data_IF_282138694120
#
_entry.id   IF_282138694120
#
_cell.length_a   1.000
_cell.length_b   1.000
_cell.length_c   1.000
_cell.angle_alpha   90.00
_cell.angle_beta   90.00
_cell.angle_gamma   90.00
#
_symmetry.space_group_name_H-M   'P 1'
#
loop_
_entity.id
_entity.type
_entity.pdbx_description
1 polymer ?
#
# COMPACT_ATOMS: atom_id res chain seq x y z
N UNK A 1 11.77 4.28 -19.58
CA UNK A 1 10.66 3.92 -19.07
C UNK A 1 11.10 4.01 -17.41
N UNK A 2 10.75 4.89 -16.68
CA UNK A 2 11.06 5.10 -15.32
C UNK A 2 9.77 4.51 -14.14
N UNK A 3 9.98 3.37 -13.69
CA UNK A 3 8.57 2.60 -13.31
C UNK A 3 8.54 2.04 -11.47
N UNK A 4 7.65 2.60 -11.03
CA UNK A 4 8.13 2.41 -9.67
C UNK A 4 6.75 1.22 -9.28
N UNK A 5 7.98 0.19 -8.75
CA UNK A 5 7.16 -1.04 -8.31
C UNK A 5 6.93 -0.82 -6.49
N UNK A 6 5.50 -1.24 -6.60
CA UNK A 6 5.11 -0.78 -4.92
C UNK A 6 4.74 -2.45 -4.42
N UNK A 7 5.17 -3.43 -3.85
CA UNK A 7 4.71 -4.86 -3.18
C UNK A 7 4.99 -4.67 -1.45
N UNK A 8 4.76 -3.86 -1.16
CA UNK A 8 5.26 -4.15 0.56
C UNK A 8 5.04 -2.95 1.39
N UNK A 9 4.50 -3.54 2.30
CA UNK A 9 4.89 -2.78 3.61
C UNK A 9 6.17 -2.57 4.55
N UNK A 10 7.05 -1.39 3.65
CA UNK A 10 8.68 -1.93 4.70
C UNK A 10 8.71 -1.25 5.79
N UNK A 11 7.86 -0.87 6.39
CA UNK A 11 7.24 -0.55 8.13
C UNK A 11 7.76 -2.07 8.48
N UNK A 12 6.81 -3.01 8.46
CA UNK A 12 6.68 -4.59 9.15
C UNK A 12 7.02 -5.56 7.97
N UNK A 13 7.99 -4.97 7.07
CA UNK A 13 8.33 -5.71 5.67
C UNK A 13 7.65 -7.37 5.75
N UNK A 14 6.52 -6.91 4.95
CA UNK A 14 5.34 -7.83 4.92
C UNK A 14 5.09 -7.28 3.37
N UNK A 15 5.13 -8.80 2.35
CA UNK A 15 4.42 -8.27 0.83
C UNK A 15 3.16 -8.02 0.34
N UNK A 16 3.02 -7.67 -0.41
CA UNK A 16 1.06 -7.81 -0.63
C UNK A 16 0.93 -9.22 -1.24
N UNK A 17 2.01 -9.97 -1.46
CA UNK A 17 1.42 -11.38 -2.09
C UNK A 17 1.60 -12.45 -0.41
N UNK A 18 2.06 -12.28 0.51
CA UNK A 18 1.67 -12.67 1.82
C UNK A 18 -0.04 -11.79 2.32
N UNK A 19 0.15 -10.80 2.29
CA UNK A 19 -0.79 -10.29 2.61
C UNK A 19 -2.42 -10.57 2.23
N UNK A 20 -1.68 -10.96 0.44
CA UNK A 20 -3.34 -11.21 -0.29
C UNK A 20 -3.81 -12.76 0.26
N UNK A 21 -2.76 -13.89 0.85
CA UNK A 21 -2.83 -14.85 1.40
C UNK A 21 -3.81 -15.04 2.86
N UNK A 22 -3.07 -13.62 3.59
CA UNK A 22 -4.07 -13.46 4.72
C UNK A 22 -5.45 -13.04 4.30
N UNK A 23 -5.70 -12.41 3.56
CA UNK A 23 -6.72 -11.57 2.95
C UNK A 23 -8.05 -12.79 2.68
N UNK A 24 -7.50 -13.55 1.93
CA UNK A 24 -8.35 -15.24 1.53
C UNK A 24 -8.65 -15.75 3.13
N UNK A 25 -8.03 -15.63 4.40
CA UNK A 25 -8.47 -16.07 5.62
C UNK A 25 -9.76 -15.39 5.70
N UNK A 26 -9.95 -14.28 5.50
CA UNK A 26 -10.75 -13.37 6.42
C UNK A 26 -11.43 -12.18 4.91
N UNK A 27 -12.12 -13.25 4.11
CA UNK A 27 -13.05 -12.62 3.37
C UNK A 27 -13.21 -11.41 2.81
N UNK A 28 -11.12 -10.82 2.60
CA UNK A 28 -10.67 -10.17 1.58
C UNK A 28 -10.96 -8.97 2.73
N UNK A 29 -11.22 -8.79 3.82
CA UNK A 29 -11.28 -7.70 4.94
C UNK A 29 -9.90 -6.60 5.00
N UNK A 30 -10.11 -5.58 4.33
CA UNK A 30 -8.87 -4.62 4.54
C UNK A 30 -8.33 -4.07 5.88
N UNK A 31 -9.08 -4.18 6.62
CA UNK A 31 -9.30 -3.57 8.08
C UNK A 31 -8.61 -4.79 8.88
N UNK A 32 -9.29 -5.86 8.70
CA UNK A 32 -8.48 -7.07 9.40
C UNK A 32 -7.22 -7.98 9.34
N UNK A 33 -6.92 -7.36 7.60
CA UNK A 33 -5.63 -7.83 7.40
C UNK A 33 -4.52 -6.64 7.53
N UNK A 34 -4.82 -6.03 7.67
CA UNK A 34 -4.42 -4.35 8.72
C UNK A 34 -3.91 -4.88 9.95
N UNK A 35 -4.99 -5.14 10.93
CA UNK A 35 -4.93 -5.28 12.37
C UNK A 35 -4.39 -6.62 12.36
N UNK A 36 -4.07 -7.79 11.94
CA UNK A 36 -3.52 -9.13 12.06
C UNK A 36 -2.21 -8.82 11.85
N UNK A 37 -1.49 -8.12 10.54
CA UNK A 37 -0.18 -8.44 10.41
C UNK A 37 0.04 -6.55 10.56
N UNK A 38 0.14 -6.24 11.11
CA UNK A 38 0.10 -4.42 11.14
C UNK A 38 0.59 -4.13 10.34
N UNK A 39 0.60 -4.41 9.25
CA UNK A 39 0.59 -3.35 7.53
C UNK A 39 -0.38 -2.19 7.66
N UNK A 40 0.46 -0.76 7.27
CA UNK A 40 -0.60 0.30 7.15
C UNK A 40 -0.67 0.68 8.42
N UNK A 41 -0.53 0.30 9.57
CA UNK A 41 -0.76 0.65 10.75
C UNK A 41 0.68 1.24 11.61
N UNK A 42 2.03 1.85 10.85
CA UNK A 42 2.89 2.16 11.48
C UNK A 42 2.96 3.09 10.92
N UNK A 43 3.38 3.75 9.89
CA UNK A 43 3.69 4.79 8.97
C UNK A 43 2.46 5.40 7.92
N UNK A 44 1.63 4.20 7.68
CA UNK A 44 0.59 4.73 7.10
C UNK A 44 0.50 4.47 5.60
N UNK A 45 2.11 4.59 4.84
CA UNK A 45 2.25 4.95 3.42
C UNK A 45 2.06 4.23 2.21
N UNK A 46 1.95 2.73 3.41
CA UNK A 46 1.57 1.36 2.35
C UNK A 46 0.07 1.09 2.40
N UNK A 47 -1.25 2.01 2.90
CA UNK A 47 -2.20 1.66 3.01
C UNK A 47 -3.22 2.03 2.00
N UNK A 48 -2.68 2.95 0.78
CA UNK A 48 -3.66 2.97 -0.55
C UNK A 48 -3.36 2.08 -1.19
N UNK A 49 -2.34 1.93 -1.25
CA UNK A 49 -1.30 0.49 -1.68
C UNK A 49 -2.06 -0.82 -1.85
N UNK A 50 -1.94 -0.99 -0.35
CA UNK A 50 -2.20 -1.93 -0.17
C UNK A 50 -3.97 -2.68 -0.16
N UNK A 51 -4.68 -1.31 -0.13
CA UNK A 51 -6.37 -0.96 -0.52
C UNK A 51 -6.10 -1.77 -1.98
N UNK A 52 -5.62 -0.97 -2.47
CA UNK A 52 -5.64 -1.80 -4.29
C UNK A 52 -4.96 -2.75 -4.27
N UNK A 53 -4.31 -3.48 -3.95
CA UNK A 53 -3.61 -4.39 -4.40
C UNK A 53 -4.51 -5.47 -3.98
N UNK A 54 -5.03 -5.66 -2.96
CA UNK A 54 -6.17 -6.24 -1.96
C UNK A 54 -7.59 -6.21 -2.89
N UNK A 55 -7.66 -5.06 -3.23
CA UNK A 55 -8.86 -4.79 -4.23
C UNK A 55 -8.94 -5.49 -5.24
N UNK A 56 -7.78 -5.55 -6.21
CA UNK A 56 -7.79 -6.02 -7.22
C UNK A 56 -7.12 -7.54 -7.09
N UNK A 57 -6.78 -7.84 -6.36
CA UNK A 57 -6.26 -9.02 -6.06
C UNK A 57 -4.70 -9.23 -6.60
N UNK A 58 -3.75 -8.52 -6.68
CA UNK A 58 -2.46 -8.43 -7.60
C UNK A 58 -1.19 -8.07 -6.22
N UNK A 59 -0.27 -9.11 -6.83
CA UNK A 59 1.10 -8.78 -5.82
C UNK A 59 1.66 -7.68 -5.75
N UNK A 60 1.72 -6.77 -6.55
CA UNK A 60 2.06 -5.67 -6.84
C UNK A 60 1.52 -4.41 -7.27
N UNK A 61 1.70 -3.21 -7.28
CA UNK A 61 1.05 -2.03 -7.88
C UNK A 61 2.21 -1.46 -9.01
N UNK A 62 1.94 -1.40 -9.97
CA UNK A 62 2.79 -0.53 -10.72
C UNK A 62 2.82 0.61 -11.52
N UNK A 63 3.56 1.72 -10.93
CA UNK A 63 3.57 3.21 -11.43
C UNK A 63 4.27 3.55 -12.01
N UNK A 64 3.68 3.91 -13.01
CA UNK A 64 4.56 4.85 -14.44
C UNK A 64 4.69 5.97 -14.09
N UNK A 65 6.33 6.61 -13.90
CA UNK A 65 6.69 7.59 -13.36
C UNK A 65 6.85 8.69 -14.42
N UNK A 66 6.72 8.30 -16.00
CA UNK A 66 7.14 8.95 -17.13
C UNK A 66 5.75 9.89 -17.16
N UNK A 67 4.62 9.67 -17.26
CA UNK A 67 3.37 9.90 -17.30
C UNK A 67 3.49 10.92 -15.90
N UNK A 68 4.02 10.63 -14.97
CA UNK A 68 3.41 11.88 -13.76
C UNK A 68 4.83 12.85 -13.87
N UNK A 69 4.67 14.04 -14.68
CA UNK A 69 5.70 15.00 -14.28
C UNK A 69 5.16 16.40 -13.19
N UNK A 70 3.87 16.28 -12.97
CA UNK A 70 3.84 16.99 -11.66
C UNK A 70 4.30 16.44 -10.03
N UNK A 71 5.22 17.17 -9.59
CA UNK A 71 6.04 17.03 -8.52
C UNK A 71 4.48 17.09 -6.79
N UNK A 72 3.39 17.98 -7.34
CA UNK A 72 1.91 18.09 -7.12
C UNK A 72 1.55 16.50 -6.73
N UNK A 73 1.51 15.71 -7.35
CA UNK A 73 0.71 14.15 -7.34
C UNK A 73 1.60 13.64 -6.21
N UNK A 74 3.31 13.79 -6.53
CA UNK A 74 3.85 12.91 -5.07
C UNK A 74 3.77 13.88 -4.03
N UNK A 75 3.47 14.80 -3.81
CA UNK A 75 3.02 15.36 -2.57
C UNK A 75 1.68 15.23 -2.16
N UNK A 76 0.65 15.09 -3.53
CA UNK A 76 -0.69 14.83 -2.70
C UNK A 76 -0.57 13.19 -2.23
N UNK A 77 0.29 11.97 -2.76
CA UNK A 77 0.26 10.76 -2.16
C UNK A 77 1.78 10.65 -0.88
N UNK A 78 2.36 11.20 -0.72
CA UNK A 78 3.30 11.52 0.05
C UNK A 78 3.17 12.44 1.50
N UNK A 79 2.48 13.80 1.07
CA UNK A 79 2.33 14.54 2.08
C UNK A 79 0.63 14.51 3.08
N UNK A 80 0.96 13.46 3.49
CA UNK A 80 0.04 13.68 4.85
C UNK A 80 0.55 13.23 6.31
N UNK A 81 1.41 14.29 6.71
CA UNK A 81 1.97 14.08 8.22
C UNK A 81 0.85 14.93 8.90
N UNK A 82 0.47 14.43 9.87
CA UNK A 82 -0.35 14.66 11.26
C UNK A 82 -2.10 15.23 11.19
N UNK A 83 -2.39 14.16 12.05
CA UNK A 83 -3.41 14.49 13.21
C UNK A 83 -3.35 13.45 14.25
N UNK A 84 -2.35 13.06 14.91
CA UNK A 84 -2.57 12.46 16.00
C UNK A 84 -2.31 13.51 17.52
N UNK A 85 -3.14 13.89 18.24
CA UNK A 85 -2.94 14.73 19.56
C UNK A 85 -2.07 13.75 20.36
#
# INVERSE_FOLDING_TARGET
MSVLIIDRCVCRQRTFAELLQVALEWDGDVDCVMLLTGAGLQCGRCRPWLRQALQQRVPEIVVDLAGQRDATVLVAHFSNPSSTP
#
